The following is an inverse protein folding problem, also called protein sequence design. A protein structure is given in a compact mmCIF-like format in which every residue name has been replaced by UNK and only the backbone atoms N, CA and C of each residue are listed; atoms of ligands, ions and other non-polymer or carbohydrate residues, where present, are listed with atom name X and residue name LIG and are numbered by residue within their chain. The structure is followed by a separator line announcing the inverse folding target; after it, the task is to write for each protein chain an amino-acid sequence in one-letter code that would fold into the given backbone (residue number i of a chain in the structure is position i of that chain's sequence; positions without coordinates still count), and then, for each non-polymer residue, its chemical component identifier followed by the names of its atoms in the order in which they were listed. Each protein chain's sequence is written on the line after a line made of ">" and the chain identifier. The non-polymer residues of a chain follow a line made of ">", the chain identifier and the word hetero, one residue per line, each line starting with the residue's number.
data_IF_431952055334
#
_entry.id   IF_431952055334
#
_cell.length_a   1.000
_cell.length_b   1.000
_cell.length_c   1.000
_cell.angle_alpha   90.00
_cell.angle_beta   90.00
_cell.angle_gamma   90.00
#
_symmetry.space_group_name_H-M   'P 1'
#
loop_
_entity.id
_entity.type
_entity.pdbx_description
1 polymer ?
#
# COMPACT_ATOMS: atom_id res chain seq x y z
N UNK A 1 23.17 -37.47 -1.35
CA UNK A 1 23.59 -36.11 -0.56
C UNK A 1 24.61 -35.46 -0.63
N UNK A 2 25.10 -34.71 -1.58
CA UNK A 2 26.22 -34.87 -1.75
C UNK A 2 27.28 -33.75 -1.01
N UNK A 3 28.40 -34.11 -0.69
CA UNK A 3 29.64 -32.82 -0.58
C UNK A 3 29.25 -31.43 -0.40
N UNK A 4 28.40 -30.85 -1.75
CA UNK A 4 28.55 -29.19 -1.69
C UNK A 4 27.84 -28.82 -1.04
N UNK A 5 26.84 -29.55 -0.41
CA UNK A 5 25.87 -28.80 0.61
C UNK A 5 26.44 -28.75 2.21
N UNK A 6 27.43 -29.48 2.69
CA UNK A 6 28.10 -29.60 3.91
C UNK A 6 28.89 -28.20 3.68
N UNK A 7 29.66 -27.72 2.78
CA UNK A 7 30.63 -26.56 3.18
C UNK A 7 29.76 -25.66 2.89
N UNK A 8 28.41 -25.59 2.25
CA UNK A 8 27.76 -23.76 2.47
C UNK A 8 27.27 -24.01 3.95
N UNK A 9 26.53 -25.06 4.55
CA UNK A 9 26.59 -25.06 5.88
C UNK A 9 27.58 -24.42 6.55
N UNK A 10 28.48 -25.08 6.49
CA UNK A 10 29.76 -24.66 7.48
C UNK A 10 30.31 -22.98 7.49
N UNK A 11 30.36 -22.52 6.02
CA UNK A 11 30.41 -20.90 5.54
C UNK A 11 29.17 -20.08 6.39
N UNK A 12 27.88 -20.61 6.86
CA UNK A 12 27.26 -19.73 7.45
C UNK A 12 27.35 -19.75 8.60
N UNK A 13 27.90 -20.70 9.23
CA UNK A 13 27.40 -20.65 10.55
C UNK A 13 28.61 -19.60 11.32
N UNK A 14 29.76 -19.37 10.71
CA UNK A 14 31.06 -18.89 10.90
C UNK A 14 31.10 -17.53 10.92
N UNK A 15 29.84 -16.89 10.02
CA UNK A 15 29.75 -15.36 10.18
C UNK A 15 28.25 -14.67 11.39
N UNK A 16 28.60 -15.66 11.88
CA UNK A 16 26.80 -15.53 13.20
C UNK A 16 27.88 -15.16 14.63
N UNK A 17 29.06 -15.28 14.72
CA UNK A 17 29.47 -14.73 16.10
C UNK A 17 30.23 -13.73 16.21
N UNK A 18 30.30 -12.55 14.90
CA UNK A 18 30.52 -10.88 15.30
C UNK A 18 29.65 -10.33 14.69
N UNK A 19 28.90 -9.39 16.21
CA UNK A 19 28.09 -8.62 16.38
C UNK A 19 27.54 -8.58 17.78
N UNK A 20 28.15 -9.16 19.08
CA UNK A 20 27.67 -8.81 20.30
C UNK A 20 28.33 -7.55 20.58
N UNK A 21 27.49 -6.68 20.34
CA UNK A 21 28.42 -4.76 20.42
C UNK A 21 27.36 -4.07 20.90
N UNK A 22 26.87 -4.59 21.54
CA UNK A 22 26.35 -3.63 22.95
C UNK A 22 26.63 -1.74 22.60
N UNK A 23 24.87 -1.65 22.75
CA UNK A 23 24.45 -0.17 22.41
C UNK A 23 23.48 0.02 23.28
N UNK A 24 23.84 -0.11 24.47
CA UNK A 24 22.24 0.42 25.70
C UNK A 24 22.58 1.72 25.46
N UNK A 25 21.07 1.95 24.24
CA UNK A 25 20.42 3.21 24.56
C UNK A 25 19.35 3.83 25.73
N UNK A 26 19.93 4.49 26.48
CA UNK A 26 19.59 5.06 27.68
C UNK A 26 18.41 5.53 27.66
N UNK A 27 17.23 5.31 28.11
CA UNK A 27 16.21 5.57 28.14
C UNK A 27 15.95 6.81 29.26
N UNK A 28 16.24 8.11 28.08
CA UNK A 28 15.50 9.52 29.64
C UNK A 28 14.23 9.66 29.13
N UNK A 29 13.16 9.00 30.35
CA UNK A 29 11.86 9.90 30.32
C UNK A 29 11.58 11.12 30.23
N UNK A 30 11.14 11.27 29.35
CA UNK A 30 10.89 13.08 28.86
C UNK A 30 9.49 13.13 29.39
N UNK A 31 8.90 13.33 30.19
CA UNK A 31 6.96 13.62 30.57
C UNK A 31 6.43 15.02 29.83
N UNK A 32 5.50 14.16 29.81
CA UNK A 32 4.54 14.40 28.87
C UNK A 32 3.71 15.31 29.17
N UNK A 33 4.05 16.48 30.09
CA UNK A 33 3.10 17.02 31.13
C UNK A 33 3.48 18.57 31.07
N UNK A 34 4.29 19.21 30.39
CA UNK A 34 4.72 20.39 31.05
C UNK A 34 4.93 21.69 29.82
N UNK A 35 3.82 21.07 28.69
CA UNK A 35 3.92 22.31 27.75
C UNK A 35 1.82 22.43 27.85
N UNK A 36 1.37 23.32 28.87
CA UNK A 36 0.00 24.18 28.27
C UNK A 36 0.01 24.44 29.66
N UNK A 37 0.22 25.73 29.37
CA UNK A 37 0.15 26.89 30.06
C UNK A 37 0.70 28.08 29.33
N UNK A 38 0.37 28.47 28.54
CA UNK A 38 -0.04 29.96 27.92
C UNK A 38 -0.64 30.44 26.55
N UNK A 39 -1.87 31.01 26.62
CA UNK A 39 -2.11 32.35 27.59
C UNK A 39 -3.86 32.68 27.07
N UNK A 40 -4.28 32.84 28.16
CA UNK A 40 -6.09 33.17 28.20
C UNK A 40 -5.80 34.86 27.92
N UNK A 41 -6.76 35.28 26.98
CA UNK A 41 -7.35 36.44 27.38
C UNK A 41 -7.78 37.06 26.26
N UNK A 42 -9.10 37.54 26.06
CA UNK A 42 -9.87 37.79 25.21
C UNK A 42 -11.53 37.62 25.22
N UNK A 43 -12.23 37.89 26.33
CA UNK A 43 -13.48 38.27 26.29
C UNK A 43 -14.56 39.61 25.57
N UNK A 44 -14.93 39.57 24.73
CA UNK A 44 -15.99 40.38 24.19
C UNK A 44 -17.64 39.65 23.80
N UNK A 45 -18.52 39.72 24.56
CA UNK A 45 -20.11 39.87 23.98
C UNK A 45 -19.99 40.93 23.40
N UNK A 46 -20.89 41.24 22.02
CA UNK A 46 -22.03 42.09 22.05
C UNK A 46 -22.81 41.52 21.06
N UNK A 47 -24.11 40.92 21.93
CA UNK A 47 -25.30 40.99 20.52
C UNK A 47 -25.83 41.99 20.31
N UNK A 48 -26.17 42.07 19.09
CA UNK A 48 -27.23 43.49 18.38
C UNK A 48 -27.71 42.68 16.92
N UNK A 49 -29.03 42.66 16.77
CA UNK A 49 -29.57 42.37 15.35
C UNK A 49 -29.95 43.50 14.79
N UNK A 50 -29.57 43.77 13.41
CA UNK A 50 -30.11 45.25 12.64
C UNK A 50 -30.51 44.29 11.29
N UNK A 51 -32.07 44.05 11.17
CA UNK A 51 -32.98 43.28 10.07
C UNK A 51 -33.34 44.75 9.73
N UNK A 52 -32.55 45.40 8.47
CA UNK A 52 -32.81 46.08 7.31
C UNK A 52 -33.38 45.58 6.08
N UNK A 53 -34.91 45.49 6.65
CA UNK A 53 -35.77 45.71 5.24
C UNK A 53 -34.88 45.96 3.85
N UNK A 54 -33.93 45.83 2.47
CA UNK A 54 -33.79 46.32 1.64
C UNK A 54 -34.39 46.02 0.42
N UNK A 55 -35.51 46.85 -0.11
CA UNK A 55 -36.40 46.95 -1.11
C UNK A 55 -35.54 46.84 -2.25
N UNK A 56 -36.07 46.13 -3.10
CA UNK A 56 -35.73 46.00 -4.47
C UNK A 56 -34.25 46.38 -5.30
N UNK A 57 -33.47 45.52 -5.41
CA UNK A 57 -32.64 45.24 -6.51
C UNK A 57 -32.62 43.65 -6.99
N UNK A 58 -33.42 44.10 -8.05
CA UNK A 58 -32.88 42.41 -9.32
C UNK A 58 -31.44 41.82 -9.12
N UNK A 59 -31.17 40.58 -8.67
CA UNK A 59 -30.06 39.85 -8.89
C UNK A 59 -29.39 40.48 -10.05
N UNK A 60 -28.72 40.93 -9.79
CA UNK A 60 -27.70 40.68 -11.16
C UNK A 60 -26.82 39.51 -11.24
N UNK A 61 -26.77 38.67 -12.25
CA UNK A 61 -25.59 37.41 -11.87
C UNK A 61 -24.61 37.45 -11.47
N UNK A 62 -23.96 37.11 -10.28
CA UNK A 62 -22.28 37.28 -10.06
C UNK A 62 -21.84 37.08 -11.22
N UNK A 63 -20.97 37.92 -12.10
CA UNK A 63 -20.37 38.04 -13.20
C UNK A 63 -19.25 37.21 -12.40
N UNK A 64 -18.81 35.60 -12.82
CA UNK A 64 -17.92 35.21 -12.35
C UNK A 64 -16.35 35.71 -12.70
N UNK A 65 -15.36 36.14 -11.37
CA UNK A 65 -14.82 37.17 -11.72
C UNK A 65 -13.79 36.04 -12.16
N UNK A 66 -12.97 36.62 -13.38
CA UNK A 66 -12.69 35.75 -14.01
C UNK A 66 -10.73 35.33 -12.93
N UNK A 67 -10.13 34.03 -12.92
CA UNK A 67 -9.64 33.64 -12.17
C UNK A 67 -7.92 34.86 -12.28
N UNK A 68 -7.14 35.45 -11.11
CA UNK A 68 -6.18 36.86 -11.35
C UNK A 68 -5.42 35.86 -11.57
N UNK A 69 -4.43 36.39 -12.81
CA UNK A 69 -3.21 35.88 -13.33
C UNK A 69 -1.97 35.52 -12.33
N UNK A 70 -1.82 34.34 -12.30
CA UNK A 70 -0.99 33.38 -11.40
C UNK A 70 0.70 34.38 -12.12
N UNK A 71 1.60 35.09 -10.93
CA UNK A 71 2.24 35.53 -10.89
C UNK A 71 3.72 34.85 -11.86
N UNK A 72 4.41 35.07 -12.65
CA UNK A 72 5.40 34.32 -13.62
C UNK A 72 6.52 33.28 -12.69
N UNK A 73 7.01 33.45 -11.33
CA UNK A 73 7.80 32.88 -11.30
C UNK A 73 7.09 31.34 -10.26
N UNK A 74 5.99 31.82 -9.76
CA UNK A 74 5.50 30.81 -9.13
C UNK A 74 4.45 29.53 -10.68
N UNK A 75 4.54 30.40 -11.58
CA UNK A 75 4.31 29.43 -13.02
C UNK A 75 5.57 28.63 -13.40
N UNK A 76 5.96 28.77 -13.79
CA UNK A 76 8.07 28.56 -13.85
C UNK A 76 8.12 27.44 -12.65
N UNK A 77 8.01 27.49 -11.22
CA UNK A 77 8.22 26.86 -10.42
C UNK A 77 7.23 25.61 -10.73
N UNK A 78 5.82 25.79 -10.95
CA UNK A 78 4.76 24.77 -10.85
C UNK A 78 4.92 23.50 -12.04
N UNK A 79 5.83 24.49 -13.33
CA UNK A 79 5.47 24.46 -14.63
C UNK A 79 7.27 22.78 -14.76
N UNK A 80 8.08 23.68 -13.67
CA UNK A 80 9.40 22.71 -13.30
C UNK A 80 8.98 21.04 -12.37
N UNK A 81 8.16 21.50 -11.23
CA UNK A 81 7.67 20.41 -10.76
C UNK A 81 6.63 19.49 -11.25
N UNK A 82 5.93 19.65 -12.20
CA UNK A 82 5.18 19.30 -13.02
C UNK A 82 6.07 18.54 -14.03
N UNK A 83 7.03 18.71 -14.45
CA UNK A 83 8.22 18.40 -15.37
C UNK A 83 8.85 17.15 -14.62
N UNK A 84 9.43 16.99 -13.54
CA UNK A 84 9.89 16.19 -12.75
C UNK A 84 9.10 15.51 -12.23
N UNK A 85 7.25 15.48 -12.09
CA UNK A 85 6.32 14.50 -11.43
C UNK A 85 6.28 13.49 -12.63
N UNK A 86 6.26 13.85 -14.13
CA UNK A 86 6.34 13.43 -15.06
C UNK A 86 7.17 12.35 -15.56
N UNK A 87 8.57 12.92 -15.09
CA UNK A 87 9.81 11.89 -15.38
C UNK A 87 10.16 10.72 -14.10
N UNK A 88 9.58 11.23 -12.75
CA UNK A 88 9.54 10.44 -11.76
C UNK A 88 8.58 9.48 -11.85
N UNK A 89 7.63 9.27 -12.12
CA UNK A 89 6.36 8.13 -12.82
C UNK A 89 7.03 7.33 -13.95
N UNK A 90 7.59 7.93 -15.15
CA UNK A 90 7.86 6.76 -16.02
C UNK A 90 9.07 6.35 -15.88
N UNK A 91 10.07 7.09 -14.49
CA UNK A 91 11.38 6.03 -13.96
C UNK A 91 10.93 4.93 -13.23
N UNK A 92 9.26 4.87 -12.64
CA UNK A 92 8.80 3.44 -11.84
C UNK A 92 8.76 2.72 -12.98
N UNK A 93 8.75 2.44 -13.89
CA UNK A 93 9.15 0.82 -14.75
C UNK A 93 7.66 0.69 -15.19
N UNK A 94 7.08 1.47 -15.64
CA UNK A 94 5.60 1.72 -16.45
C UNK A 94 5.01 0.32 -17.31
N UNK A 95 5.56 -0.68 -17.91
CA UNK A 95 5.40 -1.28 -18.37
C UNK A 95 5.01 -2.88 -17.42
N UNK A 96 5.94 -2.90 -15.82
CA UNK A 96 5.66 -3.44 -15.12
C UNK A 96 4.29 -3.55 -14.17
N UNK A 97 3.98 -2.31 -14.34
CA UNK A 97 2.94 -2.12 -13.55
C UNK A 97 1.66 -1.75 -14.54
N UNK A 98 1.74 -1.98 -15.99
CA UNK A 98 1.12 -2.48 -16.60
C UNK A 98 0.44 -3.91 -16.72
N UNK A 99 1.68 -4.35 -16.81
CA UNK A 99 1.25 -5.90 -16.89
C UNK A 99 1.29 -6.87 -15.19
N UNK A 100 1.48 -5.75 -13.99
CA UNK A 100 0.56 -5.90 -12.66
C UNK A 100 -0.48 -5.47 -12.88
N UNK A 101 -1.08 -4.98 -13.30
CA UNK A 101 -2.86 -4.18 -13.40
C UNK A 101 -2.98 -5.25 -14.54
N UNK A 102 -3.02 -5.51 -15.40
CA UNK A 102 -3.33 -6.33 -16.58
C UNK A 102 -3.77 -7.77 -16.24
N UNK A 103 -3.06 -8.30 -14.96
CA UNK A 103 -3.04 -9.56 -14.34
C UNK A 103 -3.93 -9.48 -13.38
N UNK A 104 -3.76 -8.75 -12.75
CA UNK A 104 -4.92 -8.24 -11.34
C UNK A 104 -6.44 -8.07 -11.89
N UNK A 105 -6.64 -7.62 -13.03
CA UNK A 105 -7.84 -6.95 -13.29
C UNK A 105 -8.41 -8.32 -14.68
N UNK A 106 -7.25 -9.45 -14.85
CA UNK A 106 -7.93 -10.84 -15.18
C UNK A 106 -7.82 -11.84 -14.25
N UNK A 107 -7.08 -11.79 -13.25
CA UNK A 107 -7.71 -12.65 -11.98
C UNK A 107 -9.19 -11.75 -11.72
N UNK A 108 -9.76 -10.79 -11.17
CA UNK A 108 -10.91 -10.29 -11.18
C UNK A 108 -11.87 -10.65 -12.29
N UNK A 109 -11.51 -10.92 -13.62
CA UNK A 109 -12.47 -11.35 -14.62
C UNK A 109 -12.66 -13.19 -14.69
N UNK A 110 -12.77 -13.56 -13.82
CA UNK A 110 -12.97 -14.92 -14.14
C UNK A 110 -13.89 -15.43 -15.64
N UNK A 111 -13.37 -16.46 -16.30
CA UNK A 111 -13.65 -17.14 -17.08
C UNK A 111 -15.35 -17.55 -16.55
N UNK A 112 -16.26 -17.03 -17.72
CA UNK A 112 -17.60 -17.38 -17.50
C UNK A 112 -18.06 -18.88 -18.23
N UNK A 113 -18.83 -19.59 -17.01
CA UNK A 113 -19.39 -20.71 -17.72
C UNK A 113 -19.88 -20.79 -18.94
N UNK A 114 -19.55 -21.73 -19.93
CA UNK A 114 -19.61 -21.94 -21.16
C UNK A 114 -18.94 -21.23 -22.05
N UNK A 115 -18.05 -20.37 -21.61
CA UNK A 115 -17.10 -20.13 -22.48
C UNK A 115 -15.82 -20.70 -23.02
N UNK A 116 -15.53 -21.12 -24.34
CA UNK A 116 -14.29 -21.63 -25.00
C UNK A 116 -12.93 -21.15 -24.67
N UNK A 117 -11.90 -21.94 -24.64
CA UNK A 117 -10.63 -21.55 -24.66
C UNK A 117 -10.37 -19.78 -25.24
N UNK A 118 -11.12 -20.28 -26.80
CA UNK A 118 -10.68 -19.03 -27.81
C UNK A 118 -11.36 -17.98 -27.58
N UNK A 119 -12.57 -17.79 -26.37
CA UNK A 119 -13.15 -16.98 -26.32
C UNK A 119 -12.42 -16.24 -25.05
N UNK A 120 -11.78 -17.03 -24.21
CA UNK A 120 -11.35 -16.40 -22.67
C UNK A 120 -10.07 -16.19 -23.31
N UNK A 121 -8.85 -16.71 -24.11
CA UNK A 121 -7.88 -15.75 -24.94
C UNK A 121 -8.01 -14.50 -25.13
N UNK A 122 -8.96 -14.40 -26.47
CA UNK A 122 -9.53 -12.70 -26.30
C UNK A 122 -9.84 -12.02 -25.52
N UNK A 123 -10.39 -12.51 -24.60
CA UNK A 123 -10.94 -11.42 -23.35
C UNK A 123 -9.30 -10.89 -22.36
N UNK A 124 -8.65 -12.34 -22.58
CA UNK A 124 -7.78 -12.00 -21.52
C UNK A 124 -6.71 -10.87 -22.27
N UNK A 125 -6.28 -10.93 -24.03
CA UNK A 125 -6.18 -10.09 -24.65
C UNK A 125 -6.54 -8.76 -24.90
N UNK A 126 -7.88 -9.07 -24.59
CA UNK A 126 -8.43 -7.55 -24.59
C UNK A 126 -8.36 -6.99 -24.01
N UNK A 127 -8.32 -7.30 -22.36
CA UNK A 127 -7.92 -7.09 -21.47
C UNK A 127 -6.38 -6.30 -21.07
N UNK A 128 -5.68 -6.69 -21.68
CA UNK A 128 -3.93 -6.34 -21.90
C UNK A 128 -4.09 -4.94 -22.85
N UNK A 129 -4.23 -5.39 -23.97
CA UNK A 129 -4.83 -4.45 -25.02
C UNK A 129 -5.20 -2.82 -24.32
N UNK A 130 -6.25 -2.58 -23.55
CA UNK A 130 -6.53 -1.83 -23.07
C UNK A 130 -6.01 -1.41 -21.52
N UNK A 131 -5.43 -2.55 -20.77
CA UNK A 131 -4.74 -1.87 -20.26
C UNK A 131 -3.47 -0.82 -20.57
N UNK A 132 -2.93 -1.37 -22.05
CA UNK A 132 -1.57 -0.57 -22.37
C UNK A 132 -2.06 0.77 -22.82
N UNK A 133 -3.29 0.81 -23.47
CA UNK A 133 -3.98 1.98 -24.01
C UNK A 133 -4.08 2.79 -23.13
N UNK A 134 -4.69 2.72 -21.68
CA UNK A 134 -4.84 3.10 -20.68
C UNK A 134 -3.89 3.89 -20.01
N UNK A 135 -2.79 3.67 -19.77
CA UNK A 135 -1.19 3.30 -18.45
C UNK A 135 -1.04 4.75 -19.08
N UNK A 136 -0.54 5.34 -20.19
CA UNK A 136 -0.59 6.93 -20.64
C UNK A 136 -1.01 7.54 -19.73
N UNK A 137 -2.71 7.82 -20.23
CA UNK A 137 -3.40 8.48 -19.25
C UNK A 137 -3.45 8.19 -18.44
N UNK A 138 -3.69 7.31 -17.34
CA UNK A 138 -2.83 6.66 -15.44
C UNK A 138 -1.66 7.75 -15.43
N UNK A 139 -0.83 7.91 -16.23
CA UNK A 139 0.24 8.26 -15.98
C UNK A 139 0.03 10.36 -15.53
N UNK A 140 -0.78 10.55 -16.93
CA UNK A 140 -0.74 12.03 -17.21
C UNK A 140 -1.56 12.28 -16.05
N UNK A 141 -2.65 11.72 -15.46
CA UNK A 141 -3.54 12.22 -14.38
C UNK A 141 -2.80 12.12 -13.18
N UNK A 142 -1.74 11.09 -12.95
CA UNK A 142 -1.06 11.08 -11.50
C UNK A 142 0.20 11.91 -11.54
N UNK A 143 0.68 12.57 -12.51
CA UNK A 143 2.07 13.71 -12.46
C UNK A 143 1.44 15.13 -12.15
N UNK A 144 0.49 15.79 -12.37
CA UNK A 144 0.11 16.66 -11.60
C UNK A 144 -0.38 16.49 -10.02
N UNK A 145 -0.71 15.50 -9.44
CA UNK A 145 -1.27 15.01 -8.14
C UNK A 145 0.52 15.15 -7.53
N UNK A 146 1.10 14.57 -7.89
CA UNK A 146 2.62 14.67 -7.92
C UNK A 146 3.30 16.15 -7.44
N UNK A 147 3.05 16.69 -8.68
CA UNK A 147 3.90 18.13 -8.43
C UNK A 147 3.27 18.93 -7.73
N UNK A 148 1.40 19.00 -7.24
CA UNK A 148 1.09 19.74 -6.07
C UNK A 148 1.42 19.02 -4.48
N UNK A 149 1.23 17.54 -4.52
CA UNK A 149 2.39 17.37 -2.77
C UNK A 149 3.25 17.67 -2.16
N UNK A 150 4.51 17.43 -3.75
CA UNK A 150 6.02 17.19 -2.76
C UNK A 150 6.40 18.48 -3.70
N UNK A 151 7.47 19.04 -2.65
CA UNK A 151 8.06 19.99 -2.78
C UNK A 151 8.88 19.80 -4.35
N UNK A 152 9.87 21.08 -4.70
CA UNK A 152 10.98 21.40 -6.01
C UNK A 152 11.97 19.66 -5.33
N UNK A 153 12.56 20.02 -4.10
CA UNK A 153 13.93 19.31 -3.37
C UNK A 153 13.32 17.88 -3.37
N UNK A 154 12.27 17.25 -3.20
CA UNK A 154 11.74 16.18 -2.52
C UNK A 154 11.30 15.40 -4.20
N UNK A 155 11.04 15.87 -5.27
CA UNK A 155 10.82 15.51 -6.77
C UNK A 155 12.23 15.48 -7.80
N UNK A 156 12.81 16.58 -7.13
CA UNK A 156 14.19 15.79 -7.91
C UNK A 156 15.13 15.30 -7.37
N UNK A 157 14.74 14.67 -5.99
CA UNK A 157 15.63 13.81 -4.86
C UNK A 157 15.21 12.65 -5.26
N UNK A 158 13.68 12.29 -5.62
CA UNK A 158 12.99 10.86 -6.31
C UNK A 158 13.73 10.74 -7.30
N UNK A 159 13.77 11.44 -8.43
CA UNK A 159 14.16 11.64 -9.74
C UNK A 159 15.51 11.14 -9.55
N UNK A 160 16.52 11.73 -8.82
CA UNK A 160 17.75 11.54 -9.03
C UNK A 160 18.44 9.86 -8.58
N UNK A 161 17.74 9.70 -7.13
CA UNK A 161 17.67 8.67 -6.80
C UNK A 161 17.20 7.35 -7.67
N UNK A 162 15.87 7.07 -8.29
CA UNK A 162 15.46 6.28 -9.41
C UNK A 162 16.32 5.94 -10.67
N UNK A 163 16.83 7.80 -11.28
CA UNK A 163 18.10 7.10 -12.27
C UNK A 163 19.36 6.80 -11.73
N UNK A 164 19.66 6.42 -10.44
CA UNK A 164 20.93 5.83 -10.39
C UNK A 164 21.03 4.36 -10.39
N UNK A 165 21.93 4.05 -10.46
CA UNK A 165 21.86 2.86 -10.24
C UNK A 165 21.01 1.03 -9.34
N UNK A 166 21.48 2.31 -8.16
CA UNK A 166 20.61 1.61 -6.66
C UNK A 166 19.18 1.94 -6.96
N UNK A 167 18.65 2.68 -7.26
CA UNK A 167 17.27 3.09 -7.27
C UNK A 167 16.75 2.42 -8.52
N UNK A 168 17.04 2.40 -10.03
CA UNK A 168 16.95 1.02 -10.94
C UNK A 168 16.66 -0.36 -10.18
N UNK A 169 17.90 -0.61 -9.53
CA UNK A 169 18.17 -2.36 -8.45
C UNK A 169 16.91 -2.41 -7.46
N UNK A 170 16.72 -1.37 -6.86
CA UNK A 170 15.35 -0.86 -5.84
C UNK A 170 14.37 -1.56 -6.35
N UNK A 171 14.07 -0.54 -7.41
CA UNK A 171 12.54 -0.61 -7.80
C UNK A 171 12.35 -2.10 -8.89
N UNK A 172 13.38 -2.99 -9.58
CA UNK A 172 13.10 -4.18 -10.22
C UNK A 172 13.35 -4.93 -9.39
N UNK A 173 13.72 -4.98 -8.15
CA UNK A 173 13.80 -6.24 -7.09
C UNK A 173 12.40 -6.01 -6.07
N UNK A 174 11.65 -4.36 -6.43
CA UNK A 174 10.34 -4.56 -5.64
C UNK A 174 9.16 -5.42 -6.37
N UNK A 175 9.49 -5.34 -7.59
CA UNK A 175 8.63 -6.08 -8.78
C UNK A 175 8.66 -7.08 -8.73
N UNK A 176 9.89 -8.19 -8.27
CA UNK A 176 10.59 -9.26 -8.08
C UNK A 176 9.71 -10.08 -6.76
N UNK A 177 9.84 -9.50 -5.12
CA UNK A 177 10.04 -9.46 -4.38
C UNK A 177 8.10 -9.48 -4.41
N UNK A 178 7.34 -8.64 -4.92
CA UNK A 178 5.54 -8.59 -4.82
C UNK A 178 4.98 -9.77 -4.70
N UNK A 179 5.27 -10.86 -6.02
CA UNK A 179 4.68 -12.09 -6.20
C UNK A 179 5.03 -13.39 -4.92
N UNK A 180 6.42 -13.05 -4.79
CA UNK A 180 6.83 -14.08 -3.67
C UNK A 180 6.46 -13.63 -2.38
N UNK A 181 6.28 -11.82 -2.02
CA UNK A 181 5.39 -11.89 -0.88
C UNK A 181 4.24 -12.22 -0.71
N UNK A 182 3.37 -12.23 -1.87
CA UNK A 182 1.93 -12.66 -1.74
C UNK A 182 1.52 -13.86 -1.81
N UNK A 183 2.53 -14.95 -2.72
CA UNK A 183 2.80 -16.10 -1.96
C UNK A 183 2.83 -16.59 -0.80
N UNK A 184 3.87 -15.69 0.12
CA UNK A 184 3.97 -16.62 1.42
C UNK A 184 3.13 -15.72 2.07
N UNK A 185 2.19 -14.98 2.46
CA UNK A 185 0.99 -14.43 2.69
C UNK A 185 0.16 -15.09 2.48
N UNK A 186 -0.16 -15.72 1.30
CA UNK A 186 -1.27 -16.79 1.07
C UNK A 186 -1.35 -18.40 1.66
N UNK A 187 0.26 -18.75 1.72
CA UNK A 187 0.33 -19.70 2.72
C UNK A 187 0.41 -19.56 3.81
N UNK A 188 0.11 -18.44 4.36
CA UNK A 188 -0.51 -18.19 6.24
C UNK A 188 -1.87 -18.19 6.25
N UNK A 189 -2.37 -17.83 5.49
CA UNK A 189 -4.35 -17.69 5.65
C UNK A 189 -4.55 -18.94 5.88
N UNK A 190 -4.66 -20.08 5.22
CA UNK A 190 -5.01 -21.49 6.34
C UNK A 190 -4.71 -21.70 7.38
N UNK A 191 -3.51 -20.93 8.02
CA UNK A 191 -3.48 -21.52 9.41
C UNK A 191 -3.78 -20.43 10.38
N UNK A 192 -3.93 -18.95 9.64
CA UNK A 192 -4.87 -18.03 10.35
C UNK A 192 -6.19 -18.37 10.40
N UNK A 193 -6.62 -18.96 9.88
CA UNK A 193 -8.29 -19.22 9.71
C UNK A 193 -8.28 -20.49 10.49
N UNK A 194 -7.51 -21.38 10.91
CA UNK A 194 -7.67 -22.63 11.69
C UNK A 194 -7.13 -21.57 13.35
N UNK A 195 -6.33 -20.80 13.55
CA UNK A 195 -6.09 -20.32 14.98
C UNK A 195 -7.20 -19.56 15.16
N UNK A 196 -8.07 -18.49 14.63
CA UNK A 196 -9.35 -18.42 14.48
C UNK A 196 -10.26 -18.98 15.29
N UNK A 197 -10.83 -20.07 14.03
CA UNK A 197 -11.42 -21.24 14.69
C UNK A 197 -11.22 -21.58 16.25
N UNK A 198 -9.60 -21.92 16.54
CA UNK A 198 -9.41 -22.54 17.77
C UNK A 198 -9.60 -21.21 18.64
N UNK A 199 -9.55 -20.25 18.96
CA UNK A 199 -9.84 -19.19 18.96
C UNK A 199 -11.49 -18.87 19.50
N UNK A 200 -12.11 -19.11 18.44
CA UNK A 200 -13.11 -18.79 18.45
C UNK A 200 -14.24 -20.25 19.21
N UNK A 201 -13.78 -21.12 19.25
CA UNK A 201 -14.20 -22.38 19.66
C UNK A 201 -13.92 -22.08 21.06
N UNK A 202 -12.87 -21.70 21.82
CA UNK A 202 -12.38 -21.60 23.13
C UNK A 202 -13.36 -20.53 23.95
N UNK A 203 -13.66 -19.22 23.27
CA UNK A 203 -14.61 -18.67 23.76
C UNK A 203 -16.06 -18.90 24.53
N UNK A 204 -16.51 -19.38 22.57
CA UNK A 204 -17.82 -20.32 22.69
C UNK A 204 -18.22 -21.43 23.74
N UNK A 205 -17.03 -22.46 23.35
CA UNK A 205 -17.32 -23.48 24.48
C UNK A 205 -17.72 -24.34 23.48
N UNK A 206 -16.63 -24.64 22.53
CA UNK A 206 -17.09 -25.40 21.59
C UNK A 206 -16.86 -26.94 22.08
N UNK A 207 -17.31 -28.34 21.24
CA UNK A 207 -17.03 -29.26 21.88
C UNK A 207 -16.30 -29.75 20.65
N UNK A 208 -15.72 -30.89 20.94
CA UNK A 208 -14.38 -31.01 19.58
C UNK A 208 -15.09 -31.66 18.83
N UNK A 209 -16.90 -32.54 18.84
CA UNK A 209 -17.77 -32.46 17.53
C UNK A 209 -17.02 -31.31 16.57
N UNK A 210 -18.07 -30.20 17.15
CA UNK A 210 -18.26 -29.06 16.54
C UNK A 210 -17.08 -28.25 15.95
N UNK A 211 -15.43 -28.73 16.74
CA UNK A 211 -14.43 -28.76 16.08
C UNK A 211 -14.09 -29.06 14.37
N UNK A 212 -14.32 -29.93 15.18
CA UNK A 212 -14.17 -31.25 13.92
C UNK A 212 -14.79 -30.99 12.42
N UNK A 213 -15.80 -30.48 12.86
CA UNK A 213 -16.90 -30.02 11.59
C UNK A 213 -16.78 -28.68 10.85
N UNK A 214 -16.15 -27.51 11.89
CA UNK A 214 -15.42 -26.77 11.54
C UNK A 214 -13.92 -26.87 10.45
N UNK A 215 -12.90 -28.23 10.94
CA UNK A 215 -12.19 -28.13 10.55
C UNK A 215 -12.41 -28.70 9.11
N UNK A 216 -13.29 -29.50 8.94
CA UNK A 216 -13.47 -30.04 7.58
C UNK A 216 -14.46 -29.01 6.91
N UNK A 217 -15.06 -28.21 7.54
CA UNK A 217 -15.97 -27.30 7.04
C UNK A 217 -14.55 -26.37 5.81
N UNK A 218 -13.87 -25.42 6.49
CA UNK A 218 -12.64 -24.92 5.96
C UNK A 218 -11.74 -26.17 5.04
N UNK A 219 -11.16 -27.22 4.53
CA UNK A 219 -10.79 -28.17 3.75
C UNK A 219 -12.02 -27.69 2.57
N UNK A 220 -12.80 -28.48 2.76
CA UNK A 220 -14.53 -27.78 1.59
C UNK A 220 -13.88 -26.74 1.16
N UNK A 221 -13.70 -25.74 1.87
CA UNK A 221 -13.28 -24.35 1.26
C UNK A 221 -12.54 -23.86 0.56
N UNK A 222 -11.86 -25.10 0.81
CA UNK A 222 -10.43 -24.99 0.01
C UNK A 222 -9.14 -23.99 1.14
N UNK A 223 -9.03 -24.09 2.14
CA UNK A 223 -8.39 -23.39 3.30
C UNK A 223 -7.14 -24.50 3.52
N UNK A 224 -7.14 -25.56 3.31
CA UNK A 224 -6.42 -26.91 3.13
C UNK A 224 -6.24 -27.69 5.00
N UNK A 225 -5.28 -28.34 4.66
CA UNK A 225 -5.03 -28.32 6.72
C UNK A 225 -3.83 -28.09 7.03
N UNK A 226 -4.07 -27.31 8.53
CA UNK A 226 -3.18 -26.85 9.12
C UNK A 226 -1.38 -27.18 8.84
N UNK A 227 -0.51 -26.19 8.32
CA UNK A 227 0.56 -26.40 8.23
C UNK A 227 1.82 -26.79 9.53
N UNK A 228 1.75 -28.22 9.30
CA UNK A 228 2.70 -29.32 10.16
C UNK A 228 3.77 -28.29 11.09
N UNK A 229 4.46 -26.98 10.41
CA UNK A 229 5.04 -26.58 10.79
C UNK A 229 5.15 -25.37 12.11
N UNK A 230 3.46 -25.40 11.98
CA UNK A 230 2.32 -24.17 13.29
C UNK A 230 1.80 -25.09 14.04
N UNK A 231 1.52 -26.35 14.31
CA UNK A 231 1.38 -27.08 14.76
C UNK A 231 1.60 -26.55 16.86
N UNK A 232 0.92 -26.23 17.45
CA UNK A 232 1.95 -25.30 18.67
C UNK A 232 1.85 -27.28 19.39
N UNK A 233 2.93 -26.95 20.03
CA UNK A 233 3.50 -28.40 20.50
C UNK A 233 2.88 -28.72 21.56
N UNK A 234 2.21 -29.91 21.49
CA UNK A 234 1.05 -30.40 22.32
C UNK A 234 1.16 -29.68 23.94
N UNK A 235 0.66 -28.67 24.21
CA UNK A 235 0.62 -28.26 25.55
C UNK A 235 0.96 -29.24 26.81
N UNK A 236 2.06 -29.80 26.67
CA UNK A 236 1.92 -30.73 28.15
C UNK A 236 1.70 -30.21 29.30
N UNK A 237 -0.09 -30.98 29.47
CA UNK A 237 -0.57 -31.06 30.62
C UNK A 237 0.42 -31.49 31.74
N UNK A 238 0.31 -30.18 32.85
CA UNK A 238 1.07 -30.92 34.49
C UNK A 238 0.12 -30.59 35.31
#
# INVERSE_FOLDING_TARGET
>A
MTAAESDLRRRFRLRSTRKAGMVRLRSRGMTMKTLMCAALAGAALLAGPAVVHAEGAEPTPPVAAAPAPVPEPIRDEAAAKLRLARRFIALMQTDQMGAMISQMTTAMTPPRAGMSQAQSDAVRHAIQTATEAAMPRMFDAMAPIYADIFTMEELTGLVEFYESDIGRSMISKMYEAGPRMSEAAMSIVPDMMHDMADSMCKELGCSDEERARMDQAMAEAGYGPRSPAQTPAAAKKN
#
